data_IF_475462616199
#
_entry.id   IF_475462616199
#
_cell.length_a   1.000
_cell.length_b   1.000
_cell.length_c   1.000
_cell.angle_alpha   90.00
_cell.angle_beta   90.00
_cell.angle_gamma   90.00
#
_symmetry.space_group_name_H-M   'P 1'
#
loop_
_entity.id
_entity.type
_entity.pdbx_description
1 polymer ?
#
# COMPACT_ATOMS: atom_id res chain seq x y z
N UNK A 1 10.52 -20.10 10.97
CA UNK A 1 8.87 -20.41 11.13
C UNK A 1 8.29 -21.11 9.82
N UNK A 2 7.98 -22.53 10.55
CA UNK A 2 7.49 -23.52 9.16
C UNK A 2 6.20 -23.25 8.75
N UNK A 3 5.67 -22.35 9.60
CA UNK A 3 3.86 -22.04 8.94
C UNK A 3 3.69 -20.60 8.84
N UNK A 4 4.89 -19.57 8.51
CA UNK A 4 4.85 -18.37 7.62
C UNK A 4 6.02 -18.07 7.09
N UNK A 5 4.94 -17.54 5.75
CA UNK A 5 5.78 -16.97 4.72
C UNK A 5 5.96 -15.56 4.84
N UNK A 6 6.80 -15.18 4.31
CA UNK A 6 6.95 -13.75 4.09
C UNK A 6 6.81 -13.38 2.75
N UNK A 7 5.97 -12.63 2.22
CA UNK A 7 5.27 -11.71 0.73
C UNK A 7 5.71 -10.53 0.61
N UNK A 8 6.56 -10.44 -0.22
CA UNK A 8 6.74 -9.01 -0.43
C UNK A 8 5.58 -7.96 -1.45
N UNK A 9 4.78 -8.77 -1.98
CA UNK A 9 3.56 -8.54 -2.83
C UNK A 9 2.58 -9.18 -2.62
N UNK A 10 1.39 -9.45 -3.04
CA UNK A 10 0.69 -10.49 -3.61
C UNK A 10 0.73 -11.60 -4.67
N UNK A 11 0.94 -12.71 -4.38
CA UNK A 11 1.07 -13.34 -5.43
C UNK A 11 -0.28 -14.41 -5.70
N UNK A 12 -0.19 -14.80 -7.12
CA UNK A 12 -0.99 -15.74 -7.44
C UNK A 12 -1.41 -17.32 -7.28
N UNK A 13 -2.43 -17.67 -6.73
CA UNK A 13 -2.59 -19.25 -6.67
C UNK A 13 -2.58 -19.72 -7.47
N UNK A 14 -3.30 -21.05 -8.09
CA UNK A 14 -3.54 -21.80 -8.75
C UNK A 14 -4.58 -21.30 -10.05
N UNK A 15 -4.40 -20.84 -11.26
CA UNK A 15 -5.07 -20.38 -12.07
C UNK A 15 -5.19 -19.10 -12.02
N UNK A 16 -4.68 -18.12 -11.45
CA UNK A 16 -4.68 -16.73 -11.18
C UNK A 16 -3.56 -15.99 -11.39
N UNK A 17 -3.93 -15.23 -12.66
CA UNK A 17 -2.88 -14.09 -13.11
C UNK A 17 -2.86 -12.99 -12.14
N UNK A 18 -1.74 -12.51 -11.55
CA UNK A 18 -2.40 -11.33 -11.23
C UNK A 18 -1.54 -10.32 -11.89
N UNK A 19 -2.63 -9.30 -12.71
CA UNK A 19 -2.31 -8.65 -13.75
C UNK A 19 -1.27 -7.52 -13.58
N UNK A 20 -0.25 -7.57 -13.78
CA UNK A 20 1.28 -6.67 -13.80
C UNK A 20 0.42 -4.76 -13.32
N UNK A 21 0.53 -4.44 -12.80
CA UNK A 21 0.35 -3.38 -12.03
C UNK A 21 0.20 -2.20 -13.52
N UNK A 22 1.38 -2.66 -14.25
CA UNK A 22 1.48 -1.48 -15.67
C UNK A 22 0.41 -1.21 -16.35
N UNK A 23 -0.66 -2.69 -16.58
CA UNK A 23 -1.28 -2.95 -17.42
C UNK A 23 -2.95 -1.95 -17.22
N UNK A 24 -2.93 -1.96 -15.83
CA UNK A 24 -4.19 -0.95 -15.74
C UNK A 24 -4.07 0.46 -14.92
N UNK A 25 -2.61 0.80 -14.94
CA UNK A 25 -2.30 2.00 -14.09
C UNK A 25 -2.11 3.02 -15.45
N UNK A 26 -2.86 4.12 -14.80
CA UNK A 26 -2.57 5.66 -15.50
C UNK A 26 -1.62 6.63 -14.65
N UNK A 27 -0.33 6.89 -15.31
CA UNK A 27 0.48 7.72 -14.83
C UNK A 27 0.68 8.97 -14.88
N UNK A 28 0.99 9.96 -14.10
CA UNK A 28 0.59 11.28 -13.89
C UNK A 28 1.48 12.14 -15.18
N UNK A 29 2.00 11.38 -16.00
CA UNK A 29 2.67 12.77 -16.83
C UNK A 29 3.58 13.54 -17.06
N UNK A 30 3.96 13.83 -15.38
CA UNK A 30 4.76 14.79 -14.57
C UNK A 30 6.62 13.68 -15.00
N UNK A 31 7.31 14.75 -15.33
CA UNK A 31 8.52 14.54 -16.11
C UNK A 31 9.43 15.24 -14.87
N UNK A 32 10.48 14.64 -14.08
CA UNK A 32 11.64 15.51 -13.58
C UNK A 32 11.49 16.27 -12.46
N UNK A 33 10.53 15.83 -11.74
CA UNK A 33 10.22 16.39 -10.35
C UNK A 33 9.64 16.03 -9.62
N UNK A 34 9.08 15.86 -8.43
CA UNK A 34 8.66 15.46 -7.19
C UNK A 34 6.93 16.25 -7.78
N UNK A 35 6.12 15.36 -7.55
CA UNK A 35 4.60 15.58 -7.98
C UNK A 35 4.07 17.11 -7.71
N UNK A 36 3.85 18.30 -7.83
CA UNK A 36 2.63 19.16 -7.41
C UNK A 36 1.31 19.20 -7.68
N UNK A 37 0.19 19.71 -7.02
CA UNK A 37 -1.15 19.27 -7.47
C UNK A 37 -1.13 20.38 -8.29
N UNK A 38 -0.72 21.13 -9.17
CA UNK A 38 -0.66 21.68 -10.07
C UNK A 38 -0.36 20.93 -11.48
N UNK A 39 0.84 20.44 -11.49
CA UNK A 39 1.13 19.51 -12.39
C UNK A 39 1.01 18.28 -13.07
N UNK A 40 0.83 17.65 -11.37
CA UNK A 40 0.26 16.25 -10.93
C UNK A 40 -1.02 15.41 -11.20
N UNK A 41 -1.51 15.02 -12.51
CA UNK A 41 -2.81 14.31 -11.81
C UNK A 41 -3.42 13.30 -10.88
N UNK A 42 -2.44 12.55 -10.21
CA UNK A 42 -2.52 11.64 -8.97
C UNK A 42 -3.04 12.89 -8.03
N UNK A 43 -1.40 14.05 -7.58
CA UNK A 43 -2.33 14.90 -6.47
C UNK A 43 -3.10 15.93 -6.67
N UNK A 44 -3.58 16.12 -7.98
CA UNK A 44 -4.44 17.25 -8.28
C UNK A 44 -6.09 16.37 -7.81
N UNK A 45 -5.83 15.13 -8.22
CA UNK A 45 -7.23 13.91 -8.03
C UNK A 45 -7.37 13.80 -6.58
N UNK A 46 -6.33 13.89 -5.58
CA UNK A 46 -6.43 13.97 -4.11
C UNK A 46 -7.25 15.14 -3.93
N UNK A 47 -6.50 16.47 -4.29
CA UNK A 47 -6.90 17.80 -3.67
C UNK A 47 -8.33 17.99 -4.23
N UNK A 48 -8.58 17.72 -5.52
CA UNK A 48 -10.35 17.90 -5.95
C UNK A 48 -10.95 16.58 -4.86
N UNK A 49 -10.51 15.86 -4.68
CA UNK A 49 -11.51 14.82 -3.58
C UNK A 49 -11.39 15.01 -2.21
N UNK A 50 -10.36 15.71 -1.77
CA UNK A 50 -10.28 15.99 -0.41
C UNK A 50 -9.61 17.28 -0.02
N UNK A 51 -9.75 18.27 -0.58
CA UNK A 51 -9.74 19.64 -0.54
C UNK A 51 -8.09 20.11 -0.26
N UNK A 52 -7.47 18.74 -0.21
CA UNK A 52 -5.74 19.61 0.42
C UNK A 52 -4.97 18.23 -0.13
N UNK A 53 -3.50 18.32 0.19
CA UNK A 53 -2.69 17.20 -0.05
C UNK A 53 -2.74 16.26 1.28
N UNK A 54 -2.77 15.27 1.00
CA UNK A 54 -2.78 14.03 2.13
C UNK A 54 -2.18 13.73 2.75
N UNK A 55 -0.79 14.00 2.38
CA UNK A 55 1.10 13.64 3.13
C UNK A 55 1.43 14.94 3.41
N UNK A 56 1.72 15.03 4.88
CA UNK A 56 2.91 15.92 5.44
C UNK A 56 4.25 15.49 4.86
N UNK A 57 5.12 16.78 5.36
CA UNK A 57 6.56 16.33 4.78
C UNK A 57 7.49 15.44 5.69
N UNK A 58 6.70 15.02 6.39
CA UNK A 58 7.12 13.61 6.87
C UNK A 58 6.47 11.82 6.61
N UNK A 59 5.72 12.45 5.33
CA UNK A 59 4.97 11.28 4.59
C UNK A 59 3.82 10.48 5.45
N UNK A 60 3.44 11.15 6.21
CA UNK A 60 2.21 11.07 7.18
C UNK A 60 0.68 11.43 6.72
N UNK A 61 0.15 10.60 6.62
CA UNK A 61 -0.98 10.57 6.53
C UNK A 61 -2.38 12.22 6.90
N UNK A 62 -3.02 12.63 6.84
CA UNK A 62 -3.61 13.79 7.51
C UNK A 62 -4.97 13.67 6.43
N UNK A 63 -5.22 12.66 6.67
CA UNK A 63 -6.80 12.46 6.41
C UNK A 63 -7.61 11.77 6.85
N UNK A 64 -9.16 12.82 6.63
CA UNK A 64 -10.23 12.03 7.49
C UNK A 64 -10.80 11.01 7.11
N UNK A 65 -11.20 9.83 7.81
CA UNK A 65 -11.62 8.13 8.26
C UNK A 65 -12.53 8.44 6.18
N UNK A 66 -12.37 7.50 5.58
CA UNK A 66 -12.98 6.99 4.43
C UNK A 66 -12.86 8.09 3.09
N UNK A 67 -11.45 9.08 3.42
CA UNK A 67 -11.04 9.69 2.37
C UNK A 67 -10.37 8.96 1.62
N UNK A 68 -11.14 9.06 -0.22
CA UNK A 68 -10.15 8.10 -0.87
C UNK A 68 -8.50 8.95 -0.83
N UNK A 69 -7.17 7.81 -1.14
CA UNK A 69 -5.97 8.27 -1.28
C UNK A 69 -5.70 8.19 -2.98
N UNK A 70 -5.14 8.87 -3.07
CA UNK A 70 -4.12 8.37 -4.52
C UNK A 70 -2.88 8.52 -4.42
N UNK A 71 -1.65 8.49 -4.58
CA UNK A 71 -0.76 7.83 -4.85
C UNK A 71 -0.21 7.94 -6.36
N UNK A 72 1.10 8.59 -6.70
CA UNK A 72 1.73 8.39 -7.60
C UNK A 72 2.23 6.61 -7.83
N UNK A 73 1.96 6.08 -8.41
CA UNK A 73 2.48 4.33 -9.26
C UNK A 73 3.19 4.35 -9.68
N UNK A 74 3.38 3.00 -10.56
CA UNK A 74 4.60 2.54 -11.26
C UNK A 74 4.97 2.93 -12.51
N UNK A 75 3.38 3.68 -13.27
CA UNK A 75 3.40 4.01 -14.67
C UNK A 75 3.77 5.42 -14.45
N UNK A 76 4.01 6.51 -12.68
CA UNK A 76 4.29 7.94 -12.89
C UNK A 76 5.32 7.87 -13.60
N UNK A 77 6.15 8.90 -14.02
CA UNK A 77 7.59 9.23 -14.12
C UNK A 77 8.08 10.41 -12.90
N UNK A 78 7.56 10.71 -12.82
CA UNK A 78 7.94 10.95 -10.64
C UNK A 78 9.06 10.13 -10.28
N UNK A 79 10.35 11.05 -9.62
CA UNK A 79 11.11 9.95 -8.92
C UNK A 79 10.66 9.20 -7.57
N UNK A 80 11.24 8.18 -7.31
CA UNK A 80 10.91 7.42 -6.28
C UNK A 80 10.76 8.13 -4.59
N UNK A 81 11.82 9.23 -5.47
CA UNK A 81 11.56 9.73 -4.01
C UNK A 81 10.12 11.01 -3.83
N UNK A 82 9.41 10.87 -4.92
CA UNK A 82 7.80 12.15 -4.68
C UNK A 82 7.59 11.59 -3.47
N UNK A 83 6.86 12.83 -3.12
CA UNK A 83 5.90 12.84 -1.84
C UNK A 83 4.81 12.25 -2.24
N UNK A 84 3.95 11.51 -2.75
CA UNK A 84 3.18 11.15 -2.96
C UNK A 84 3.57 9.64 -3.70
N UNK A 85 4.33 9.23 -2.40
CA UNK A 85 4.54 7.47 -2.79
C UNK A 85 4.96 7.08 -1.44
N UNK A 86 4.37 6.88 -0.66
CA UNK A 86 4.49 6.41 1.06
C UNK A 86 4.73 5.05 0.70
N UNK A 87 3.12 4.38 0.06
CA UNK A 87 3.24 3.10 0.37
C UNK A 87 4.02 2.42 -0.38
N UNK A 88 4.20 2.42 -1.59
CA UNK A 88 5.57 2.00 -2.27
C UNK A 88 7.23 1.73 -1.75
N UNK A 89 7.04 2.52 -0.60
CA UNK A 89 8.38 2.85 0.19
C UNK A 89 8.59 2.21 1.42
N UNK A 90 7.41 0.97 1.43
CA UNK A 90 7.59 -0.10 2.27
C UNK A 90 7.71 0.44 3.47
N UNK A 91 8.04 -0.73 5.06
CA UNK A 91 7.89 -0.63 5.77
C UNK A 91 8.69 -0.07 6.26
N UNK A 92 8.67 0.71 6.86
CA UNK A 92 10.00 2.15 7.86
C UNK A 92 10.18 1.70 9.39
N UNK A 93 9.06 1.18 9.82
CA UNK A 93 8.69 0.80 11.50
C UNK A 93 9.20 -0.99 11.79
N UNK A 94 10.58 -1.11 12.49
CA UNK A 94 10.58 -2.24 12.70
C UNK A 94 8.99 -3.25 13.15
N UNK A 95 8.80 -4.48 12.76
CA UNK A 95 7.91 -5.09 12.89
C UNK A 95 8.30 -6.28 13.73
N UNK A 96 7.41 -7.06 14.65
CA UNK A 96 8.00 -8.35 15.09
C UNK A 96 6.48 -9.00 14.83
N UNK A 97 6.59 -9.90 14.03
CA UNK A 97 5.70 -11.05 14.45
C UNK A 97 5.62 -12.32 15.34
N UNK A 98 4.79 -12.77 15.75
CA UNK A 98 4.78 -13.04 17.28
C UNK A 98 3.32 -14.33 17.49
N UNK A 99 3.53 -15.58 18.17
CA UNK A 99 2.44 -16.38 18.27
C UNK A 99 1.72 -16.02 19.39
N UNK A 100 0.29 -15.37 19.10
CA UNK A 100 -0.59 -15.55 20.68
C UNK A 100 -1.24 -16.74 20.77
N UNK A 101 -1.74 -16.87 22.26
CA UNK A 101 -2.34 -17.77 23.31
C UNK A 101 -3.56 -18.38 22.19
N UNK A 102 -4.44 -17.30 21.96
CA UNK A 102 -5.33 -17.65 21.63
C UNK A 102 -6.29 -17.15 19.92
N UNK A 103 -5.10 -16.42 19.25
CA UNK A 103 -5.42 -15.71 17.85
C UNK A 103 -4.70 -15.85 16.92
N UNK A 104 -3.32 -17.43 17.06
CA UNK A 104 -2.77 -17.44 16.18
C UNK A 104 -1.62 -16.54 16.10
N UNK A 105 -0.64 -15.94 14.85
CA UNK A 105 0.07 -14.89 14.77
C UNK A 105 -0.67 -13.47 14.56
N UNK A 106 0.12 -12.75 15.43
CA UNK A 106 -0.02 -11.29 14.97
C UNK A 106 1.07 -10.61 15.31
N UNK A 107 1.00 -9.77 14.46
CA UNK A 107 2.36 -8.30 14.34
C UNK A 107 2.33 -7.79 14.91
N UNK A 108 3.00 -7.18 15.67
CA UNK A 108 3.24 -5.62 16.67
C UNK A 108 4.93 -4.79 16.00
N UNK A 109 4.39 -3.74 16.91
CA UNK A 109 5.76 -2.86 16.19
C UNK A 109 6.25 -3.02 17.50
N UNK A 110 8.09 -2.83 16.89
CA UNK A 110 8.78 -2.61 17.92
C UNK A 110 9.15 -1.21 19.08
N UNK A 111 8.55 -0.15 18.09
CA UNK A 111 8.48 1.08 18.37
C UNK A 111 7.29 1.75 18.18
N UNK A 112 7.15 3.00 19.07
CA UNK A 112 6.13 4.05 18.80
C UNK A 112 5.79 4.55 17.34
N UNK A 113 4.30 4.38 16.56
CA UNK A 113 4.23 4.64 15.48
C UNK A 113 3.65 5.75 15.89
N UNK A 114 3.65 7.09 14.65
CA UNK A 114 3.48 8.35 15.03
C UNK A 114 1.86 8.46 14.14
N UNK A 115 0.51 8.67 14.57
CA UNK A 115 -0.22 8.80 13.94
C UNK A 115 0.15 9.29 12.28
N UNK A 116 -1.00 8.72 11.42
CA UNK A 116 -0.68 8.58 9.71
C UNK A 116 0.59 8.28 9.46
N UNK A 117 1.26 7.71 10.46
CA UNK A 117 2.46 6.71 9.27
C UNK A 117 1.89 5.41 8.90
N UNK A 118 2.34 5.18 7.79
CA UNK A 118 2.49 4.10 7.01
C UNK A 118 2.90 2.54 7.76
N UNK A 119 2.35 1.40 8.24
CA UNK A 119 2.58 0.87 8.35
C UNK A 119 3.08 -0.47 7.98
N UNK A 120 2.33 -0.84 7.33
CA UNK A 120 2.63 -2.11 6.73
C UNK A 120 1.51 -2.40 5.36
N UNK A 121 1.68 -3.29 4.12
CA UNK A 121 0.71 -3.78 3.14
C UNK A 121 0.50 -5.11 3.63
N UNK A 122 -0.95 -5.33 3.88
CA UNK A 122 -1.45 -6.61 3.61
C UNK A 122 -1.12 -7.34 2.88
N UNK A 123 -0.07 -8.51 2.30
CA UNK A 123 -0.21 -9.16 1.18
C UNK A 123 -0.50 -10.57 1.48
N UNK A 124 -1.23 -10.65 0.59
CA UNK A 124 -1.27 -12.83 0.41
C UNK A 124 -1.12 -13.16 -0.85
N UNK A 125 -1.78 -14.65 -0.81
CA UNK A 125 -2.14 -15.44 -2.52
C UNK A 125 -3.55 -15.13 -2.39
N UNK A 126 -3.67 -14.39 -3.85
CA UNK A 126 -4.79 -14.51 -4.67
C UNK A 126 -5.47 -15.30 -5.08
N UNK A 127 -6.52 -15.82 -4.33
CA UNK A 127 -7.26 -16.94 -4.63
C UNK A 127 -8.83 -17.04 -5.57
N UNK A 128 -9.09 -17.97 -6.89
CA UNK A 128 -10.08 -18.31 -6.82
C UNK A 128 -11.43 -18.30 -6.12
N UNK A 129 -12.70 -17.83 -6.26
CA UNK A 129 -13.78 -17.83 -4.98
C UNK A 129 -14.02 -19.87 -4.66
N UNK A 130 -14.10 -20.44 -5.53
CA UNK A 130 -14.06 -21.79 -4.98
C UNK A 130 -12.92 -22.70 -4.49
N UNK A 131 -11.86 -22.31 -4.40
CA UNK A 131 -10.53 -22.12 -3.64
C UNK A 131 -10.74 -21.25 -2.41
N UNK A 132 -11.14 -20.50 -2.64
CA UNK A 132 -11.26 -19.68 -1.15
C UNK A 132 -12.56 -20.30 -0.47
N UNK A 133 -13.88 -20.83 -0.89
CA UNK A 133 -14.79 -21.55 -0.02
C UNK A 133 -14.24 -22.85 0.72
N UNK A 134 -13.31 -23.70 -0.70
CA UNK A 134 -12.44 -24.71 0.20
C UNK A 134 -11.46 -24.31 1.17
N UNK A 135 -11.09 -23.21 1.50
CA UNK A 135 -9.87 -23.23 2.45
C UNK A 135 -10.94 -22.66 3.65
N UNK A 136 -12.10 -22.07 3.54
CA UNK A 136 -12.61 -21.37 4.54
C UNK A 136 -13.48 -22.32 4.93
N UNK A 137 -13.79 -23.94 4.36
CA UNK A 137 -14.77 -25.06 5.07
C UNK A 137 -13.70 -25.50 6.02
N UNK A 138 -13.63 -24.69 6.99
CA UNK A 138 -12.59 -25.89 8.32
C UNK A 138 -13.45 -25.47 9.69
#
# INVERSE_FOLDING_TARGET
FPEIEYLHACVGGEGVEIASDAAFLTGCGTIGGCCQPEECSCMHEQVVQSGKVLYDEKGRLQAADGTPIYECNAACACPYTCSNRVVQRGISTPLEVFKTKHKGWAVRPLERIAAGSFVVEYTGEVIPTDEAERRGIV
#
